data_IF_458539456101
#
_entry.id   IF_458539456101
#
_cell.length_a   1.000
_cell.length_b   1.000
_cell.length_c   1.000
_cell.angle_alpha   90.00
_cell.angle_beta   90.00
_cell.angle_gamma   90.00
#
_symmetry.space_group_name_H-M   'P 1'
#
loop_
_entity.id
_entity.type
_entity.pdbx_description
1 polymer ?
#
# COMPACT_ATOMS: atom_id res chain seq x y z
N UNK A 1 -1.71 -27.34 6.80
CA UNK A 1 -1.25 -27.91 8.24
C UNK A 1 -0.45 -28.76 7.92
N UNK A 2 0.37 -28.80 7.99
CA UNK A 2 1.46 -30.37 7.82
C UNK A 2 1.43 -31.39 7.94
N UNK A 3 1.45 -32.24 7.64
CA UNK A 3 1.07 -33.71 7.38
C UNK A 3 2.79 -34.38 8.13
N UNK A 4 2.09 -35.27 8.99
CA UNK A 4 3.66 -36.22 9.96
C UNK A 4 4.37 -36.38 8.57
N UNK A 5 4.51 -36.43 7.55
CA UNK A 5 5.26 -36.93 6.46
C UNK A 5 6.39 -35.80 6.04
N UNK A 6 5.27 -33.81 5.59
CA UNK A 6 5.75 -33.75 5.24
C UNK A 6 7.01 -32.59 6.48
N UNK A 7 6.51 -32.79 7.57
CA UNK A 7 7.56 -32.46 8.85
C UNK A 7 8.89 -33.28 8.77
N UNK A 8 8.76 -34.85 8.86
CA UNK A 8 10.02 -35.75 8.63
C UNK A 8 10.72 -35.04 7.22
N UNK A 9 9.90 -34.81 6.07
CA UNK A 9 10.98 -34.68 5.32
C UNK A 9 11.90 -33.29 5.51
N UNK A 10 10.98 -32.07 6.07
CA UNK A 10 11.49 -30.98 6.39
C UNK A 10 12.76 -30.45 7.20
N UNK A 11 12.43 -31.71 8.57
CA UNK A 11 13.71 -32.32 9.45
C UNK A 11 14.83 -32.87 8.71
N UNK A 12 14.30 -33.69 7.83
CA UNK A 12 15.87 -34.67 6.94
C UNK A 12 16.36 -33.50 6.23
N UNK A 13 15.78 -33.05 5.31
CA UNK A 13 16.22 -31.37 4.98
C UNK A 13 17.48 -30.28 5.53
N UNK A 14 16.75 -30.38 6.73
CA UNK A 14 16.93 -29.08 7.39
C UNK A 14 18.50 -29.65 8.37
N UNK A 15 18.40 -31.15 8.35
CA UNK A 15 19.48 -32.13 9.10
C UNK A 15 20.60 -31.85 8.23
N UNK A 16 20.23 -32.29 7.02
CA UNK A 16 21.34 -32.36 5.66
C UNK A 16 22.43 -31.49 5.93
N UNK A 17 21.27 -29.95 6.01
CA UNK A 17 22.21 -28.31 5.68
C UNK A 17 23.10 -28.23 7.37
N UNK A 18 22.44 -28.88 8.51
CA UNK A 18 22.77 -28.36 9.68
C UNK A 18 22.85 -29.93 10.50
N UNK A 19 24.08 -31.03 10.34
CA UNK A 19 23.96 -32.34 11.10
C UNK A 19 23.80 -32.07 13.08
N UNK A 20 24.22 -30.76 12.95
CA UNK A 20 24.32 -30.42 14.27
C UNK A 20 22.84 -30.40 14.88
N UNK A 21 21.68 -30.44 13.93
CA UNK A 21 20.40 -30.04 14.52
C UNK A 21 19.41 -31.97 14.33
N UNK A 22 19.19 -32.28 15.55
CA UNK A 22 18.84 -33.56 15.44
C UNK A 22 17.75 -33.67 15.13
N UNK A 23 17.28 -34.80 13.96
CA UNK A 23 15.85 -34.75 13.45
C UNK A 23 15.11 -35.46 14.18
N UNK A 24 15.05 -35.80 15.46
CA UNK A 24 14.00 -36.15 16.61
C UNK A 24 13.46 -34.50 16.64
N UNK A 25 14.59 -33.97 16.92
CA UNK A 25 14.35 -32.64 17.99
C UNK A 25 13.63 -31.51 16.73
N UNK A 26 13.79 -31.51 15.29
CA UNK A 26 13.59 -30.67 14.89
C UNK A 26 11.76 -31.32 14.30
N UNK A 27 11.48 -32.59 14.00
CA UNK A 27 10.61 -33.04 14.24
C UNK A 27 9.18 -32.54 15.20
N UNK A 28 9.44 -32.62 16.55
CA UNK A 28 8.98 -32.33 17.77
C UNK A 28 8.99 -30.82 17.62
N UNK A 29 10.00 -29.66 17.04
CA UNK A 29 9.37 -28.51 17.16
C UNK A 29 8.65 -27.78 16.06
N UNK A 30 8.64 -28.18 14.68
CA UNK A 30 7.97 -28.28 13.84
C UNK A 30 6.49 -28.34 13.54
N UNK A 31 6.62 -29.93 14.77
CA UNK A 31 4.95 -30.48 14.99
C UNK A 31 4.16 -29.52 16.15
N UNK A 32 4.70 -28.88 17.05
CA UNK A 32 4.86 -27.82 17.99
C UNK A 32 4.74 -26.30 17.49
N UNK A 33 5.11 -26.17 16.48
CA UNK A 33 5.56 -24.56 16.57
C UNK A 33 5.20 -24.08 15.50
N UNK A 34 4.78 -25.17 14.32
CA UNK A 34 4.80 -24.71 13.40
C UNK A 34 3.84 -25.47 12.33
N UNK A 35 3.27 -26.42 12.71
CA UNK A 35 1.98 -27.22 11.87
C UNK A 35 1.23 -26.82 11.78
N UNK A 36 0.53 -25.60 12.10
CA UNK A 36 -0.17 -24.67 11.49
C UNK A 36 -0.05 -23.82 10.08
N UNK A 37 1.39 -23.78 9.82
CA UNK A 37 1.66 -23.19 9.04
C UNK A 37 1.89 -23.77 7.16
N UNK A 38 1.45 -22.98 6.01
CA UNK A 38 2.47 -24.12 4.93
C UNK A 38 3.50 -24.35 5.00
N UNK A 39 3.38 -26.00 3.50
CA UNK A 39 4.00 -26.82 3.73
C UNK A 39 5.99 -25.97 3.21
N UNK A 40 5.35 -24.81 1.56
CA UNK A 40 6.41 -24.26 1.31
C UNK A 40 7.15 -23.50 2.35
N UNK A 41 5.94 -22.32 2.97
CA UNK A 41 6.56 -21.21 3.79
C UNK A 41 7.52 -21.64 4.81
N UNK A 42 7.01 -23.08 5.56
CA UNK A 42 8.32 -23.35 6.25
C UNK A 42 9.56 -23.88 5.75
N UNK A 43 9.36 -24.54 4.62
CA UNK A 43 10.54 -24.77 3.70
C UNK A 43 11.49 -23.98 3.46
N UNK A 44 10.87 -22.54 3.24
CA UNK A 44 11.68 -21.68 2.37
C UNK A 44 12.34 -21.02 3.82
N UNK A 45 11.29 -20.60 4.95
CA UNK A 45 12.32 -19.85 6.00
C UNK A 45 13.32 -20.69 7.26
N UNK A 46 12.87 -22.38 6.89
CA UNK A 46 14.10 -23.01 7.09
C UNK A 46 15.21 -23.41 6.75
N UNK A 47 15.42 -23.40 5.86
CA UNK A 47 16.02 -23.37 4.66
C UNK A 47 16.90 -21.68 4.44
N UNK A 48 16.21 -21.21 4.83
CA UNK A 48 16.90 -19.87 4.56
C UNK A 48 17.62 -19.63 6.22
N UNK A 49 17.20 -20.24 7.36
CA UNK A 49 17.76 -20.06 8.81
C UNK A 49 18.99 -21.42 8.85
N UNK A 50 18.71 -22.18 8.29
CA UNK A 50 20.11 -23.29 8.18
C UNK A 50 21.30 -22.70 7.60
N UNK A 51 21.01 -22.24 6.15
CA UNK A 51 22.00 -21.36 5.41
C UNK A 51 22.72 -20.11 6.09
N UNK A 52 22.01 -19.64 7.36
CA UNK A 52 22.83 -18.85 8.02
C UNK A 52 23.90 -19.00 8.73
N UNK A 53 24.71 -18.64 8.72
CA UNK A 53 25.81 -19.07 9.21
C UNK A 53 25.75 -17.36 10.88
N UNK A 54 25.05 -16.78 10.92
CA UNK A 54 24.47 -16.25 11.98
C UNK A 54 23.90 -17.01 13.42
N UNK A 55 23.00 -18.22 12.40
CA UNK A 55 21.66 -19.30 13.45
C UNK A 55 22.64 -20.10 13.79
N UNK A 56 22.57 -20.31 15.11
CA UNK A 56 23.18 -21.09 16.21
C UNK A 56 21.77 -22.05 16.00
N UNK A 57 20.53 -21.96 16.67
CA UNK A 57 19.22 -22.93 16.56
C UNK A 57 18.09 -22.42 15.34
N UNK A 58 17.11 -23.66 15.48
CA UNK A 58 16.51 -23.41 14.78
C UNK A 58 15.36 -22.68 14.97
N UNK A 59 15.43 -22.41 15.93
CA UNK A 59 14.12 -21.73 17.28
C UNK A 59 14.15 -20.18 16.75
N UNK A 60 15.07 -20.19 16.12
CA UNK A 60 15.43 -18.03 15.37
C UNK A 60 14.09 -18.27 14.97
N UNK A 61 13.36 -19.40 13.81
CA UNK A 61 12.28 -19.23 13.07
C UNK A 61 11.33 -18.63 13.95
N UNK A 62 11.26 -18.97 14.82
CA UNK A 62 9.83 -18.89 15.82
C UNK A 62 9.94 -16.97 15.94
N UNK A 63 10.83 -16.08 15.63
CA UNK A 63 11.22 -14.71 15.57
C UNK A 63 10.45 -14.34 14.47
N UNK A 64 9.66 -12.87 14.28
CA UNK A 64 9.67 -12.35 13.21
C UNK A 64 10.99 -11.44 12.74
N UNK A 65 11.56 -12.35 11.88
CA UNK A 65 12.84 -12.43 10.74
C UNK A 65 12.73 -12.37 9.73
N UNK A 66 13.69 -11.71 8.94
CA UNK A 66 14.27 -11.39 7.01
C UNK A 66 13.69 -12.94 6.05
N UNK A 67 13.55 -14.26 7.61
CA UNK A 67 13.23 -15.18 6.58
C UNK A 67 12.01 -15.38 6.47
N UNK A 68 11.27 -14.97 6.92
CA UNK A 68 9.07 -14.76 6.84
C UNK A 68 9.05 -13.80 5.73
N UNK A 69 9.94 -12.70 5.09
CA UNK A 69 9.44 -12.11 4.07
C UNK A 69 10.29 -12.63 3.01
N UNK A 70 11.37 -13.54 2.77
CA UNK A 70 11.35 -14.19 1.55
C UNK A 70 10.91 -15.29 1.39
N UNK A 71 9.83 -16.11 2.07
CA UNK A 71 8.32 -16.68 1.97
C UNK A 71 7.48 -16.02 1.21
N UNK A 72 7.34 -14.41 1.54
CA UNK A 72 6.39 -13.58 0.58
C UNK A 72 6.89 -13.31 -0.55
N UNK A 73 7.87 -13.19 -1.22
CA UNK A 73 9.10 -13.38 -2.14
C UNK A 73 8.80 -14.26 -2.73
N UNK A 74 9.07 -15.54 -2.33
CA UNK A 74 9.04 -16.95 -2.89
C UNK A 74 7.28 -17.07 -3.35
N UNK A 75 6.49 -16.49 -2.70
CA UNK A 75 5.08 -16.80 -3.07
C UNK A 75 4.29 -15.53 -4.26
N UNK A 76 5.46 -14.31 -4.55
CA UNK A 76 4.32 -13.80 -5.14
C UNK A 76 5.65 -13.17 -6.52
N UNK A 77 5.35 -12.93 -7.51
CA UNK A 77 5.46 -12.09 -8.67
C UNK A 77 6.01 -10.97 -8.64
N UNK A 78 6.73 -10.63 -7.38
CA UNK A 78 7.39 -9.40 -6.12
C UNK A 78 7.42 -8.10 -7.04
N UNK A 79 8.04 -9.20 -8.68
CA UNK A 79 8.62 -7.43 -9.57
C UNK A 79 7.60 -7.11 -10.79
N UNK A 80 6.25 -7.87 -10.83
CA UNK A 80 5.43 -7.35 -12.00
C UNK A 80 4.21 -6.68 -11.61
N UNK A 81 4.75 -5.15 -11.14
CA UNK A 81 4.20 -4.45 -11.27
C UNK A 81 3.08 -3.85 -12.45
N UNK A 82 2.84 -4.76 -13.34
CA UNK A 82 2.07 -4.97 -14.52
C UNK A 82 0.94 -4.03 -14.70
N UNK A 83 0.88 -2.83 -14.38
CA UNK A 83 0.06 -2.11 -14.73
C UNK A 83 0.36 -1.86 -16.66
N UNK A 84 -1.26 -1.84 -17.37
CA UNK A 84 -0.75 -1.69 -18.54
C UNK A 84 0.10 -0.18 -18.38
N UNK A 85 1.21 0.41 -19.24
CA UNK A 85 1.92 1.41 -19.97
C UNK A 85 1.11 2.45 -20.47
N UNK A 86 1.07 3.59 -20.40
CA UNK A 86 0.67 4.62 -21.67
C UNK A 86 1.00 4.04 -23.01
N UNK A 87 0.22 4.62 -23.75
CA UNK A 87 0.96 4.04 -25.43
C UNK A 87 1.34 5.11 -26.16
N UNK A 88 1.00 6.46 -25.72
CA UNK A 88 1.73 7.80 -25.29
C UNK A 88 3.32 7.59 -25.87
N UNK A 89 3.89 7.82 -27.13
CA UNK A 89 5.22 7.89 -27.10
C UNK A 89 6.03 8.85 -26.33
N UNK A 90 6.73 8.50 -25.68
CA UNK A 90 7.33 9.27 -24.31
C UNK A 90 6.88 9.19 -23.08
N UNK A 91 5.81 8.35 -22.62
CA UNK A 91 4.71 8.31 -21.54
C UNK A 91 5.64 6.86 -20.83
N UNK A 92 5.93 5.96 -21.45
CA UNK A 92 6.11 4.41 -21.08
C UNK A 92 6.26 4.13 -19.62
N UNK A 93 6.71 5.17 -19.06
CA UNK A 93 7.07 5.45 -17.79
C UNK A 93 6.22 5.45 -16.51
N UNK A 94 5.07 5.74 -17.22
CA UNK A 94 3.81 5.81 -16.20
C UNK A 94 2.57 4.72 -16.54
N UNK A 95 1.95 4.48 -15.67
CA UNK A 95 0.40 3.54 -15.92
C UNK A 95 -0.67 4.24 -16.92
N UNK A 96 -1.23 3.08 -17.99
CA UNK A 96 -2.19 3.84 -18.54
C UNK A 96 -3.37 4.59 -17.89
N UNK A 97 -4.00 4.13 -16.83
CA UNK A 97 -4.70 4.67 -16.19
C UNK A 97 -4.44 5.57 -15.07
N UNK A 98 -3.52 6.33 -14.71
CA UNK A 98 -2.86 7.44 -14.26
C UNK A 98 -1.40 7.90 -14.75
N UNK A 99 -1.54 8.32 -15.59
CA UNK A 99 -0.35 8.89 -16.77
C UNK A 99 -0.15 10.10 -16.10
N UNK A 100 0.94 10.52 -15.21
CA UNK A 100 0.67 11.51 -14.86
C UNK A 100 1.71 12.64 -16.24
N UNK A 101 2.56 12.24 -16.82
CA UNK A 101 2.86 12.91 -18.63
C UNK A 101 1.60 13.43 -19.29
N UNK A 102 0.44 12.59 -19.48
CA UNK A 102 -0.65 12.98 -20.04
C UNK A 102 -1.53 14.16 -19.51
N UNK A 103 -1.44 13.86 -17.93
CA UNK A 103 -1.73 14.87 -17.11
C UNK A 103 -1.66 16.23 -17.30
N UNK A 104 0.22 16.18 -17.13
CA UNK A 104 0.80 17.38 -17.06
C UNK A 104 0.54 18.51 -18.52
N UNK A 105 0.01 17.56 -19.21
CA UNK A 105 0.10 18.06 -20.59
C UNK A 105 -1.58 18.43 -21.01
N UNK A 106 -2.40 17.91 -20.21
CA UNK A 106 -3.76 18.50 -20.34
C UNK A 106 -3.71 19.22 -19.32
N UNK A 107 -2.79 19.90 -18.00
CA UNK A 107 -3.18 20.66 -17.49
C UNK A 107 -2.31 22.31 -18.22
N UNK A 108 -0.90 21.45 -18.50
CA UNK A 108 -0.32 22.75 -20.05
C UNK A 108 -1.17 23.66 -21.26
N UNK A 109 -1.97 22.61 -21.47
CA UNK A 109 -3.27 23.07 -22.44
C UNK A 109 -4.73 23.35 -22.06
N UNK A 110 -4.72 23.24 -20.66
CA UNK A 110 -6.03 24.14 -20.29
C UNK A 110 -5.43 25.47 -19.44
N UNK A 111 -4.01 25.65 -19.25
CA UNK A 111 -3.42 26.58 -18.77
C UNK A 111 -3.36 27.20 -19.99
N UNK A 112 -3.19 27.17 -21.26
CA UNK A 112 -3.38 28.13 -22.69
C UNK A 112 -4.78 28.27 -23.21
N UNK A 113 -5.45 27.89 -22.50
CA UNK A 113 -6.63 28.13 -22.93
C UNK A 113 -7.14 29.97 -22.39
N UNK A 114 -7.15 30.76 -23.32
CA UNK A 114 -7.69 32.13 -22.67
C UNK A 114 -8.95 32.17 -21.71
N UNK A 115 -8.38 33.22 -20.55
CA UNK A 115 -9.55 33.33 -19.81
C UNK A 115 -10.39 34.04 -20.97
N UNK A 116 -11.49 33.34 -20.86
CA UNK A 116 -13.25 34.40 -21.57
C UNK A 116 -12.73 35.45 -20.41
N UNK A 117 -12.73 36.65 -21.49
CA UNK A 117 -12.65 38.40 -20.93
C UNK A 117 -13.96 38.95 -20.63
N UNK A 118 -14.95 37.72 -21.16
CA UNK A 118 -16.31 38.34 -20.23
C UNK A 118 -16.75 36.94 -19.22
N UNK A 119 -16.91 37.27 -18.47
CA UNK A 119 -17.95 36.71 -17.79
C UNK A 119 -19.35 35.61 -18.07
N UNK A 120 -18.83 34.47 -17.52
CA UNK A 120 -20.49 33.91 -17.86
C UNK A 120 -21.30 34.49 -17.03
N UNK A 121 -22.07 35.18 -18.04
CA UNK A 121 -23.46 36.22 -17.12
C UNK A 121 -24.39 35.24 -16.08
N UNK A 122 -24.53 33.47 -15.98
CA UNK A 122 -25.08 33.27 -14.72
C UNK A 122 -24.17 32.90 -13.69
N UNK A 123 -22.80 32.64 -14.05
CA UNK A 123 -21.70 32.99 -13.07
C UNK A 123 -21.56 33.97 -12.20
N UNK A 124 -22.05 35.05 -13.36
CA UNK A 124 -21.83 36.64 -12.84
C UNK A 124 -23.24 37.26 -11.79
N UNK A 125 -23.71 36.55 -12.49
CA UNK A 125 -25.54 36.30 -11.28
C UNK A 125 -25.66 35.61 -10.34
N UNK A 126 -24.65 34.39 -10.37
CA UNK A 126 -24.31 33.91 -8.91
C UNK A 126 -23.63 34.69 -7.88
N UNK A 127 -22.60 35.70 -8.31
CA UNK A 127 -21.82 35.68 -7.26
C UNK A 127 -22.41 37.45 -7.10
N UNK A 128 -23.30 38.26 -7.89
CA UNK A 128 -24.09 39.15 -7.74
C UNK A 128 -25.09 38.81 -6.18
N UNK A 129 -25.80 37.88 -6.49
CA UNK A 129 -26.39 37.23 -5.37
C UNK A 129 -25.88 37.01 -3.76
N UNK A 130 -24.61 36.42 -3.86
CA UNK A 130 -24.07 36.29 -2.58
C UNK A 130 -23.61 38.03 -2.04
N UNK A 131 -23.07 38.46 -3.12
CA UNK A 131 -23.08 39.93 -2.59
C UNK A 131 -24.06 40.88 -1.96
N UNK A 132 -25.37 40.16 -2.77
CA UNK A 132 -26.25 41.35 -2.00
C UNK A 132 -27.12 40.66 -0.87
N UNK A 133 -27.24 39.49 -0.60
CA UNK A 133 -27.90 38.88 0.03
C UNK A 133 -26.52 38.93 1.84
N UNK A 134 -25.85 39.47 1.30
CA UNK A 134 -24.71 39.55 2.52
C UNK A 134 -24.82 40.86 3.12
N UNK A 135 -25.08 41.99 1.93
CA UNK A 135 -25.38 43.39 2.76
C UNK A 135 -26.89 44.09 2.61
N UNK A 136 -27.86 43.17 2.57
CA UNK A 136 -29.10 42.66 3.50
C UNK A 136 -28.86 41.80 4.53
N UNK A 137 -28.39 41.30 5.02
CA UNK A 137 -28.16 40.56 6.33
C UNK A 137 -27.33 41.56 7.20
N UNK A 138 -26.20 42.56 6.29
CA UNK A 138 -25.52 43.44 7.51
C UNK A 138 -26.57 44.68 7.94
N UNK A 139 -27.34 45.08 6.78
CA UNK A 139 -28.50 46.14 6.61
C UNK A 139 -29.89 45.87 7.92
N UNK A 140 -30.17 44.77 8.13
CA UNK A 140 -30.98 43.78 9.25
C UNK A 140 -30.00 44.07 10.36
N UNK A 141 -28.85 43.65 10.63
CA UNK A 141 -28.28 43.59 11.88
C UNK A 141 -27.97 45.27 12.30
N UNK A 142 -27.60 45.89 11.37
CA UNK A 142 -27.82 47.34 12.02
C UNK A 142 -29.43 47.78 12.20
N UNK A 143 -30.46 47.72 11.97
CA UNK A 143 -31.27 48.09 12.19
C UNK A 143 -31.83 47.23 13.33
N UNK A 144 -32.05 46.57 13.30
CA UNK A 144 -32.02 45.50 14.89
C UNK A 144 -31.25 46.14 16.09
N UNK A 145 -30.23 46.32 15.85
CA UNK A 145 -29.32 47.17 17.31
C UNK A 145 -29.50 48.77 16.74
N UNK A 146 -29.98 48.89 16.24
CA UNK A 146 -30.81 50.75 16.41
C UNK A 146 -32.06 50.54 17.39
N UNK A 147 -32.90 49.56 16.71
CA UNK A 147 -34.39 49.18 17.88
C UNK A 147 -33.54 49.20 19.35
N UNK A 148 -32.77 48.34 19.90
CA UNK A 148 -32.71 47.83 21.05
C UNK A 148 -32.48 49.25 21.84
N UNK A 149 -31.68 50.52 21.10
CA UNK A 149 -31.05 51.19 21.62
C UNK A 149 -31.83 52.28 21.94
N UNK A 150 -33.17 52.43 21.28
CA UNK A 150 -34.71 53.33 21.74
C UNK A 150 -35.00 52.76 23.03
N UNK A 151 -35.18 53.51 23.68
CA UNK A 151 -36.11 53.26 24.74
C UNK A 151 -37.06 52.92 25.06
#
# INVERSE_FOLDING_TARGET
MLSRTEIERLAAAAHALRPDWPVRSLCTWLQTDHAARAYRDVAVALAYIATDAATQTPKRMNEMGPWWSAVKLAGSDATDHRFARCDVIGHGSYAAWNCGACRAEQIAADDATPTPTTPDPERAAIASRGAQQAREALADALAAARQEIQP
#
